data_IF_939711673287
#
_entry.id   IF_939711673287
#
_cell.length_a   1.000
_cell.length_b   1.000
_cell.length_c   1.000
_cell.angle_alpha   90.00
_cell.angle_beta   90.00
_cell.angle_gamma   90.00
#
_symmetry.space_group_name_H-M   'P 1'
#
loop_
_entity.id
_entity.type
_entity.pdbx_description
1 polymer ?
#
# COMPACT_ATOMS: atom_id res chain seq x y z
N UNK A 1 -24.50 8.19 -25.33
CA UNK A 1 -22.82 8.87 -24.74
C UNK A 1 -22.84 9.56 -23.22
N UNK A 2 -23.77 10.40 -23.22
CA UNK A 2 -23.57 11.38 -22.17
C UNK A 2 -23.70 10.49 -20.78
N UNK A 3 -25.28 9.47 -20.70
CA UNK A 3 -25.49 8.58 -19.42
C UNK A 3 -23.81 8.40 -18.97
N UNK A 4 -23.11 7.64 -19.94
CA UNK A 4 -21.87 6.57 -20.02
C UNK A 4 -20.69 7.34 -19.76
N UNK A 5 -20.90 8.79 -19.84
CA UNK A 5 -20.05 10.24 -19.50
C UNK A 5 -20.15 10.41 -17.79
N UNK A 6 -21.33 10.33 -17.40
CA UNK A 6 -21.47 10.66 -16.35
C UNK A 6 -21.67 9.49 -15.10
N UNK A 7 -21.84 8.56 -15.62
CA UNK A 7 -21.58 7.23 -14.60
C UNK A 7 -20.41 7.25 -14.80
N UNK A 8 -19.75 7.24 -15.74
CA UNK A 8 -17.80 7.21 -15.55
C UNK A 8 -17.17 8.49 -14.19
N UNK A 9 -17.86 9.90 -14.62
CA UNK A 9 -17.38 11.11 -13.72
C UNK A 9 -17.75 10.36 -12.30
N UNK A 10 -18.71 9.69 -12.07
CA UNK A 10 -19.15 9.38 -10.30
C UNK A 10 -18.48 8.03 -10.25
N UNK A 11 -17.59 7.16 -11.08
CA UNK A 11 -16.76 6.23 -10.62
C UNK A 11 -15.21 7.28 -10.19
N UNK A 12 -14.84 8.25 -11.06
CA UNK A 12 -13.69 8.54 -11.03
C UNK A 12 -13.66 9.61 -9.60
N UNK A 13 -14.69 10.04 -9.02
CA UNK A 13 -15.53 10.83 -8.13
C UNK A 13 -14.89 9.69 -7.05
N UNK A 14 -15.55 8.83 -6.67
CA UNK A 14 -15.46 8.10 -5.79
C UNK A 14 -14.36 7.19 -5.41
N UNK A 15 -13.81 6.95 -7.35
CA UNK A 15 -11.93 6.79 -7.03
C UNK A 15 -11.14 7.80 -6.11
N UNK A 16 -11.39 8.89 -6.26
CA UNK A 16 -10.33 9.89 -5.86
C UNK A 16 -10.77 9.78 -4.61
N UNK A 17 -11.99 9.65 -3.80
CA UNK A 17 -12.52 9.73 -2.51
C UNK A 17 -11.21 8.67 -2.12
N UNK A 18 -11.75 7.19 -2.85
CA UNK A 18 -10.82 6.49 -1.66
C UNK A 18 -9.65 6.54 -1.83
N UNK A 19 -8.50 6.87 -3.20
CA UNK A 19 -7.52 7.05 -2.87
C UNK A 19 -6.80 8.45 -1.97
N UNK A 20 -7.53 9.12 -1.90
CA UNK A 20 -7.32 9.70 -0.48
C UNK A 20 -7.54 9.26 0.73
N UNK A 21 -8.70 8.39 0.99
CA UNK A 21 -8.48 8.17 2.39
C UNK A 21 -7.54 6.80 2.56
N UNK A 22 -7.31 6.13 1.32
CA UNK A 22 -5.99 5.48 1.57
C UNK A 22 -4.57 6.18 1.97
N UNK A 23 -4.45 7.23 1.41
CA UNK A 23 -2.95 8.05 1.73
C UNK A 23 -3.18 8.31 2.89
N UNK A 24 -4.46 8.66 3.56
CA UNK A 24 -4.61 9.43 5.65
C UNK A 24 -4.11 8.20 5.55
N UNK A 25 -4.46 7.04 5.25
CA UNK A 25 -4.43 5.36 5.91
C UNK A 25 -2.84 5.45 5.99
N UNK A 26 -2.04 5.45 4.95
CA UNK A 26 -0.46 5.41 4.37
C UNK A 26 0.11 6.51 5.87
N UNK A 27 -0.48 7.55 5.97
CA UNK A 27 0.46 8.34 6.88
C UNK A 27 0.01 7.71 7.68
N UNK A 28 -1.13 7.19 8.92
CA UNK A 28 -0.73 6.54 9.70
C UNK A 28 -0.44 5.41 10.26
N UNK A 29 -0.05 4.59 9.26
CA UNK A 29 0.61 3.66 9.03
C UNK A 29 1.94 4.10 9.31
N UNK A 30 2.80 5.31 8.84
CA UNK A 30 4.20 6.11 9.14
C UNK A 30 4.05 6.06 10.50
N UNK A 31 3.20 6.79 11.07
CA UNK A 31 3.12 7.25 12.25
C UNK A 31 3.16 6.11 13.37
N UNK A 32 2.71 5.34 12.79
CA UNK A 32 2.25 3.88 13.85
C UNK A 32 4.23 3.24 13.96
N UNK A 33 4.26 3.37 12.89
CA UNK A 33 5.92 2.83 12.37
C UNK A 33 6.72 3.40 13.18
N UNK A 34 7.30 4.90 13.23
CA UNK A 34 7.65 5.78 14.17
C UNK A 34 7.58 5.76 15.29
N UNK A 35 6.12 5.55 15.74
CA UNK A 35 5.73 5.37 17.16
C UNK A 35 5.68 4.15 17.92
N UNK A 36 6.70 3.29 16.96
CA UNK A 36 6.60 1.81 17.99
C UNK A 36 5.04 1.55 17.86
N UNK A 37 3.88 1.45 17.43
CA UNK A 37 2.48 1.27 17.85
C UNK A 37 2.10 -0.19 16.97
N UNK A 38 2.47 -0.84 17.52
CA UNK A 38 1.67 -1.98 16.66
C UNK A 38 0.71 -2.22 16.36
N UNK A 39 -0.64 -1.74 17.46
CA UNK A 39 -1.69 -1.97 17.80
C UNK A 39 -2.24 -1.16 16.68
N UNK A 40 -1.80 0.13 16.36
CA UNK A 40 -2.07 0.96 15.56
C UNK A 40 -1.73 0.98 13.95
N UNK A 41 -0.31 0.06 13.86
CA UNK A 41 0.04 -0.67 12.49
C UNK A 41 -0.80 -1.24 11.87
N UNK A 42 -0.93 -2.07 12.98
CA UNK A 42 -2.07 -3.49 12.47
C UNK A 42 -3.16 -3.18 12.61
N UNK A 43 -4.35 -1.90 12.88
CA UNK A 43 -5.37 -1.26 12.81
C UNK A 43 -5.36 -0.67 10.95
N UNK A 44 -4.32 0.34 10.59
CA UNK A 44 -3.70 0.91 9.84
C UNK A 44 -3.68 -0.34 8.60
N UNK A 45 -2.88 -1.41 8.49
CA UNK A 45 -2.95 -2.55 7.30
C UNK A 45 -4.24 -2.89 7.52
N UNK A 46 -4.94 -3.17 8.54
CA UNK A 46 -6.31 -3.65 8.01
C UNK A 46 -7.21 -2.61 7.54
N UNK A 47 -7.41 -1.50 7.49
CA UNK A 47 -8.41 0.00 7.05
C UNK A 47 -7.34 -0.02 5.64
N UNK A 48 -6.43 -0.62 5.66
CA UNK A 48 -5.65 -0.17 3.99
C UNK A 48 -6.33 -1.53 3.00
N UNK A 49 -6.25 -2.45 3.86
CA UNK A 49 -6.53 -3.79 2.71
C UNK A 49 -7.69 -3.37 2.25
N UNK A 50 -8.80 -3.03 3.32
CA UNK A 50 -10.33 -3.15 3.05
C UNK A 50 -10.80 -1.77 2.10
N UNK A 51 -9.98 -0.70 1.98
CA UNK A 51 -9.48 0.87 0.86
C UNK A 51 -9.14 -0.31 -0.52
N UNK A 52 -7.87 -1.40 -0.35
CA UNK A 52 -7.25 -1.71 -1.70
C UNK A 52 -9.08 -2.40 -2.16
N UNK A 53 -9.71 -3.14 -1.47
CA UNK A 53 -10.66 -4.20 -1.81
C UNK A 53 -11.69 -3.41 -2.43
N UNK A 54 -12.10 -2.26 -2.18
CA UNK A 54 -13.13 -1.47 -2.47
C UNK A 54 -12.56 -0.68 -3.83
N UNK A 55 -11.57 -0.14 -3.90
CA UNK A 55 -10.58 0.23 -5.18
C UNK A 55 -10.89 -1.03 -6.36
N UNK A 56 -10.44 -2.07 -5.59
CA UNK A 56 -10.36 -2.99 -7.40
C UNK A 56 -11.74 -3.10 -7.69
N UNK A 57 -12.97 -3.42 -6.80
CA UNK A 57 -13.82 -3.60 -7.06
C UNK A 57 -14.62 -2.06 -8.21
N UNK A 58 -13.89 -0.99 -7.71
CA UNK A 58 -14.26 0.17 -8.54
C UNK A 58 -13.78 -0.10 -9.82
N UNK A 59 -12.52 -0.49 -9.83
CA UNK A 59 -11.90 -0.68 -10.89
C UNK A 59 -12.06 -1.49 -12.36
N UNK A 60 -12.71 -2.52 -11.63
CA UNK A 60 -13.83 -3.61 -12.83
C UNK A 60 -14.70 -2.87 -13.03
N UNK A 61 -15.57 -1.89 -12.54
CA UNK A 61 -16.92 -1.48 -13.19
C UNK A 61 -16.04 0.25 -13.93
N UNK A 62 -15.08 0.48 -13.76
CA UNK A 62 -14.30 1.35 -14.77
C UNK A 62 -13.83 0.92 -15.81
N UNK A 63 -13.36 -0.18 -15.65
CA UNK A 63 -13.06 -1.11 -16.81
C UNK A 63 -14.26 -1.48 -17.68
N UNK A 64 -15.10 -2.26 -17.11
CA UNK A 64 -16.50 -2.01 -18.11
C UNK A 64 -17.51 -1.26 -18.78
N UNK A 65 -17.01 0.03 -17.90
CA UNK A 65 -18.03 1.12 -19.05
C UNK A 65 -17.09 1.70 -19.88
N UNK A 66 -15.37 1.71 -19.20
CA UNK A 66 -15.07 1.89 -20.44
C UNK A 66 -15.20 1.33 -21.75
N UNK A 67 -15.25 0.03 -21.71
CA UNK A 67 -15.20 -1.15 -23.08
C UNK A 67 -16.76 -0.64 -23.73
N UNK A 68 -17.58 -0.28 -22.93
CA UNK A 68 -19.02 0.19 -23.49
C UNK A 68 -18.81 1.43 -24.15
N UNK A 69 -18.04 2.78 -23.26
CA UNK A 69 -17.87 3.54 -24.54
C UNK A 69 -16.74 3.23 -25.51
N UNK A 70 -15.69 2.77 -25.46
CA UNK A 70 -15.73 2.18 -26.39
C UNK A 70 -15.88 1.08 -27.79
N UNK A 71 -16.76 0.64 -27.30
CA UNK A 71 -18.31 0.39 -28.49
C UNK A 71 -18.54 1.39 -29.30
N UNK A 72 -19.74 2.32 -28.11
CA UNK A 72 -19.96 3.60 -28.88
C UNK A 72 -19.50 4.50 -29.90
N UNK A 73 -18.21 4.75 -29.50
CA UNK A 73 -17.15 5.38 -30.24
C UNK A 73 -16.44 4.71 -31.00
N UNK A 74 -16.73 3.09 -31.56
CA UNK A 74 -16.21 2.27 -32.74
C UNK A 74 -14.92 1.86 -32.53
N UNK A 75 -14.39 1.91 -31.26
CA UNK A 75 -13.16 1.66 -31.05
C UNK A 75 -12.79 0.15 -30.44
N UNK A 76 -11.47 -0.41 -30.53
CA UNK A 76 -11.57 -2.02 -30.30
C UNK A 76 -11.29 -1.35 -28.23
N UNK A 77 -12.04 -3.08 -27.72
CA UNK A 77 -12.12 -2.95 -26.13
C UNK A 77 -10.47 -2.47 -26.03
N UNK A 78 -10.70 -1.96 -24.50
CA UNK A 78 -9.28 -1.84 -23.70
C UNK A 78 -8.26 -0.81 -24.74
N UNK A 79 -8.99 -0.67 -25.30
CA UNK A 79 -7.98 0.39 -26.56
C UNK A 79 -7.77 2.03 -26.64
N UNK A 80 -9.16 2.00 -25.05
CA UNK A 80 -9.22 3.22 -24.81
C UNK A 80 -8.86 4.17 -23.38
N UNK A 81 -7.68 4.75 -23.23
CA UNK A 81 -7.31 5.70 -22.05
C UNK A 81 -8.37 6.59 -21.48
N UNK A 82 -8.50 7.01 -20.30
CA UNK A 82 -8.85 8.72 -19.55
C UNK A 82 -8.20 9.35 -20.84
N UNK A 83 -7.12 9.55 -21.60
CA UNK A 83 -6.66 10.82 -21.98
C UNK A 83 -6.77 10.51 -23.67
N UNK A 84 -7.12 9.41 -24.03
CA UNK A 84 -7.71 9.01 -24.96
C UNK A 84 -9.42 9.42 -25.33
N UNK A 85 -10.00 9.13 -24.65
CA UNK A 85 -11.07 9.46 -24.51
C UNK A 85 -11.75 11.15 -24.30
N UNK A 86 -10.84 11.82 -23.50
CA UNK A 86 -10.91 13.34 -23.38
C UNK A 86 -10.76 13.49 -24.87
N UNK A 87 -10.09 13.25 -25.57
CA UNK A 87 -9.57 13.62 -26.84
C UNK A 87 -10.70 13.30 -27.98
N UNK A 88 -11.67 12.20 -27.94
CA UNK A 88 -12.89 11.66 -28.53
C UNK A 88 -14.20 12.43 -28.12
N UNK A 89 -13.88 12.93 -27.31
CA UNK A 89 -15.54 13.40 -26.75
C UNK A 89 -15.45 15.24 -27.07
N UNK A 90 -16.50 15.41 -26.69
CA UNK A 90 -16.44 17.19 -27.18
C UNK A 90 -16.43 17.65 -25.54
N UNK A 91 -16.66 19.11 -25.81
CA UNK A 91 -16.89 19.86 -24.38
C UNK A 91 -18.03 19.94 -24.18
N UNK A 92 -18.49 19.95 -22.54
CA UNK A 92 -17.48 20.52 -21.70
C UNK A 92 -16.62 18.84 -21.13
N UNK A 93 -17.01 17.85 -21.56
CA UNK A 93 -17.00 16.26 -20.82
C UNK A 93 -15.64 15.83 -21.08
N UNK A 94 -14.56 16.64 -21.88
CA UNK A 94 -13.03 16.47 -22.56
C UNK A 94 -12.39 17.30 -21.59
N UNK A 95 -13.07 18.59 -20.77
CA UNK A 95 -12.42 19.43 -19.88
C UNK A 95 -12.26 18.75 -18.22
N UNK A 96 -13.59 18.02 -18.06
CA UNK A 96 -13.87 17.39 -17.02
C UNK A 96 -12.76 15.82 -16.67
N UNK A 97 -12.57 14.97 -18.04
CA UNK A 97 -11.93 13.79 -17.65
C UNK A 97 -10.72 14.25 -18.06
N UNK A 98 -9.98 15.69 -18.64
CA UNK A 98 -8.94 16.05 -18.31
C UNK A 98 -7.92 16.40 -16.98
N UNK A 99 -9.12 16.81 -15.96
CA UNK A 99 -8.84 17.40 -14.72
C UNK A 99 -9.22 15.96 -14.01
N UNK A 100 -10.11 15.19 -13.96
CA UNK A 100 -9.97 14.25 -13.14
C UNK A 100 -8.87 13.68 -13.08
N UNK A 101 -8.48 13.18 -14.42
CA UNK A 101 -6.98 12.17 -14.56
C UNK A 101 -6.26 12.92 -14.29
N UNK A 102 -6.01 14.06 -14.25
CA UNK A 102 -4.48 14.58 -13.76
C UNK A 102 -4.77 14.94 -12.27
N UNK A 103 -5.94 14.60 -11.53
CA UNK A 103 -6.20 15.00 -10.20
C UNK A 103 -5.39 13.41 -9.57
N UNK A 104 -6.11 12.37 -10.42
CA UNK A 104 -6.06 11.11 -9.66
C UNK A 104 -4.34 10.49 -9.66
N UNK A 105 -3.73 10.84 -11.08
CA UNK A 105 -2.40 10.46 -10.89
C UNK A 105 -1.20 11.53 -10.10
N UNK A 106 -1.94 12.64 -9.77
CA UNK A 106 -1.15 13.08 -8.65
C UNK A 106 -1.44 12.33 -7.13
N UNK A 107 -2.99 12.10 -7.24
CA UNK A 107 -3.01 10.97 -6.09
C UNK A 107 -2.10 9.91 -6.07
N UNK A 108 -2.37 9.09 -7.19
CA UNK A 108 -1.69 8.05 -7.18
C UNK A 108 0.07 7.74 -6.83
N UNK A 109 0.74 8.69 -7.77
CA UNK A 109 2.05 9.42 -7.31
C UNK A 109 2.15 9.71 -5.90
N UNK A 110 1.55 10.64 -5.40
CA UNK A 110 1.83 10.78 -3.74
C UNK A 110 1.83 9.23 -2.75
N UNK A 111 0.92 8.84 -3.51
CA UNK A 111 0.12 7.44 -2.62
C UNK A 111 1.68 6.40 -3.04
N UNK A 112 2.09 6.69 -3.75
CA UNK A 112 3.60 5.52 -4.19
C UNK A 112 4.68 6.12 -3.70
N UNK A 113 4.86 7.42 -3.60
CA UNK A 113 6.07 8.22 -2.74
C UNK A 113 5.84 7.69 -1.25
N UNK A 114 4.47 7.74 -0.65
CA UNK A 114 4.62 7.74 0.75
C UNK A 114 4.33 6.16 0.99
N UNK A 115 3.94 5.42 -0.02
CA UNK A 115 4.46 3.77 0.24
C UNK A 115 5.71 3.15 0.32
N UNK A 116 6.34 4.14 -0.68
CA UNK A 116 8.01 3.64 -0.86
C UNK A 116 8.51 3.92 0.19
N UNK A 117 8.22 5.06 1.26
CA UNK A 117 9.17 5.59 2.35
C UNK A 117 8.64 5.24 3.77
N UNK A 118 7.34 4.20 3.51
CA UNK A 118 6.84 3.36 4.64
C UNK A 118 7.81 2.35 4.98
N UNK A 119 7.96 1.77 3.40
CA UNK A 119 8.47 0.44 3.04
C UNK A 119 9.88 0.39 3.31
N UNK A 120 10.39 1.76 3.17
CA UNK A 120 12.28 1.96 3.94
C UNK A 120 12.46 1.95 5.35
N UNK A 121 11.32 2.54 6.40
CA UNK A 121 11.13 2.96 7.53
C UNK A 121 10.81 1.41 8.13
N UNK A 122 10.15 0.66 7.49
CA UNK A 122 9.65 -0.88 8.03
C UNK A 122 11.24 -1.65 7.89
N UNK A 123 11.91 -1.35 6.94
CA UNK A 123 13.11 -2.00 6.39
C UNK A 123 14.20 -2.07 7.44
N UNK A 124 14.58 -0.66 7.52
CA UNK A 124 15.60 -0.19 8.48
C UNK A 124 14.71 -0.30 10.06
N UNK A 125 13.49 -0.72 10.53
CA UNK A 125 12.90 -1.11 12.03
C UNK A 125 13.31 -2.46 12.25
N UNK A 126 13.34 -3.23 11.07
CA UNK A 126 13.27 -5.03 11.26
C UNK A 126 15.35 -4.84 11.05
N UNK A 127 15.66 -4.42 10.46
CA UNK A 127 17.30 -4.55 10.91
C UNK A 127 17.85 -4.00 11.97
N UNK A 128 17.04 -2.78 13.00
CA UNK A 128 17.76 -2.45 14.57
C UNK A 128 17.29 -3.62 15.02
N UNK A 129 16.12 -4.17 15.02
CA UNK A 129 15.43 -5.38 15.74
C UNK A 129 16.39 -6.79 15.89
N UNK A 130 16.60 -6.68 14.46
CA UNK A 130 17.55 -8.09 14.22
C UNK A 130 19.55 -8.14 14.77
N UNK A 131 19.51 -6.69 14.61
CA UNK A 131 21.18 -5.92 14.74
C UNK A 131 20.90 -6.04 16.65
N UNK A 132 19.97 -5.56 17.10
CA UNK A 132 19.66 -5.64 18.66
C UNK A 132 19.58 -6.90 19.03
N UNK A 133 18.77 -7.62 18.31
CA UNK A 133 18.72 -9.55 18.97
C UNK A 133 19.93 -10.00 18.48
N UNK A 134 20.68 -9.74 17.86
CA UNK A 134 21.91 -10.57 17.40
C UNK A 134 23.21 -9.86 18.65
N UNK A 135 23.09 -8.62 18.76
CA UNK A 135 24.27 -8.20 19.97
C UNK A 135 23.67 -9.05 21.26
N UNK A 136 22.23 -8.86 21.84
CA UNK A 136 21.65 -9.30 22.89
C UNK A 136 22.11 -10.97 22.93
N UNK A 137 21.96 -12.06 21.79
CA UNK A 137 22.57 -13.11 22.17
C UNK A 137 24.09 -13.52 21.77
N UNK A 138 24.91 -12.29 21.55
CA UNK A 138 26.46 -12.33 21.58
C UNK A 138 26.74 -11.96 22.77
N UNK A 139 26.54 -10.92 23.61
CA UNK A 139 26.34 -11.21 25.09
C UNK A 139 26.05 -11.75 25.74
N UNK A 140 25.03 -12.52 25.65
CA UNK A 140 24.85 -13.73 26.63
C UNK A 140 25.37 -14.85 26.35
N UNK A 141 25.85 -15.33 25.17
CA UNK A 141 26.97 -16.48 24.69
C UNK A 141 28.17 -15.84 25.14
N UNK A 142 28.72 -14.78 25.65
CA UNK A 142 30.30 -14.42 26.14
C UNK A 142 30.12 -14.66 27.39
N UNK A 143 28.80 -14.72 28.11
CA UNK A 143 29.34 -15.08 29.52
C UNK A 143 29.52 -16.60 30.04
N UNK A 144 30.42 -17.47 30.01
CA UNK A 144 30.77 -18.51 30.01
C UNK A 144 30.15 -18.34 32.12
N UNK A 145 29.10 -19.47 31.86
CA UNK A 145 28.97 -19.32 33.71
C UNK A 145 30.01 -20.72 34.37
N UNK A 146 30.43 -19.75 35.03
CA UNK A 146 32.01 -20.66 36.03
C UNK A 146 31.08 -21.19 37.00
N UNK A 147 30.84 -22.51 36.82
CA UNK A 147 30.53 -23.28 37.84
C UNK A 147 32.04 -23.64 39.36
N UNK A 148 31.31 -23.89 40.31
CA UNK A 148 32.19 -23.93 41.61
C UNK A 148 33.60 -24.85 41.37
N UNK A 149 33.55 -26.20 40.18
CA UNK A 149 33.89 -26.89 39.98
C UNK A 149 35.01 -26.42 39.16
N UNK A 150 35.58 -25.50 38.52
CA UNK A 150 35.93 -25.05 37.60
C UNK A 150 36.45 -25.01 36.23
N UNK A 151 35.27 -25.86 35.85
CA UNK A 151 34.82 -25.99 34.37
C UNK A 151 34.19 -25.17 33.49
N UNK A 152 34.62 -24.98 32.48
CA UNK A 152 34.18 -24.46 31.23
C UNK A 152 33.27 -25.25 30.54
N UNK A 153 31.89 -24.85 31.05
CA UNK A 153 30.65 -25.66 30.15
C UNK A 153 30.34 -24.56 29.01
N UNK A 154 31.09 -25.27 27.91
CA UNK A 154 30.12 -24.47 26.65
C UNK A 154 29.01 -24.96 26.17
N UNK A 155 27.98 -24.20 27.20
CA UNK A 155 26.18 -25.04 26.66
C UNK A 155 26.48 -24.94 25.02
N UNK A 156 26.27 -25.74 24.00
CA UNK A 156 25.81 -25.42 22.95
C UNK A 156 24.06 -25.03 23.31
N UNK A 157 23.94 -23.77 23.50
CA UNK A 157 22.37 -23.32 23.09
C UNK A 157 22.09 -23.18 21.72
N UNK A 158 21.82 -24.47 20.94
CA UNK A 158 20.63 -24.23 19.82
C UNK A 158 19.51 -23.55 20.48
N UNK A 159 19.55 -22.41 20.49
CA UNK A 159 18.63 -21.16 20.91
C UNK A 159 17.16 -21.35 19.76
N UNK A 160 16.28 -22.59 19.79
CA UNK A 160 15.04 -22.49 19.34
C UNK A 160 14.06 -21.25 20.39
N UNK A 161 14.30 -20.24 20.17
CA UNK A 161 13.17 -19.15 20.74
C UNK A 161 12.62 -18.38 19.56
N UNK A 162 11.65 -19.42 19.02
CA UNK A 162 10.83 -19.14 18.46
C UNK A 162 10.55 -19.75 16.94
N UNK A 163 10.58 -20.93 16.89
CA UNK A 163 9.86 -22.01 15.91
C UNK A 163 8.12 -21.97 16.21
N UNK A 164 7.51 -20.63 15.50
CA UNK A 164 6.36 -20.78 15.11
C UNK A 164 5.28 -20.82 14.18
N UNK A 165 5.24 -22.07 13.75
CA UNK A 165 4.69 -22.36 12.59
C UNK A 165 3.45 -21.47 12.44
N UNK A 166 3.62 -20.61 11.04
CA UNK A 166 2.40 -20.14 10.22
C UNK A 166 1.87 -21.02 9.02
#
# INVERSE_FOLDING_TARGET
MEYLLEKLFGLLEHATELYQSLFAVVQKEKDAVVGLNLQQLNAACKAKDNLLLKLRILEEQREQLMDRLAVVLNCGPHEISLTQLSNLVEEPYAGRLRTCSTRLLSLIQKLQAANQQNKMLLSHSLELVQGSYDLLNNVMAANPVYYRSGDLHKSKQTGKLLSGDV
#
